data_IF_487264664978
#
_entry.id   IF_487264664978
#
_cell.length_a   1.000
_cell.length_b   1.000
_cell.length_c   1.000
_cell.angle_alpha   90.00
_cell.angle_beta   90.00
_cell.angle_gamma   90.00
#
_symmetry.space_group_name_H-M   'P 1'
#
loop_
_entity.id
_entity.type
_entity.pdbx_description
1 polymer ?
#
# COMPACT_ATOMS: atom_id res chain seq x y z
N UNK A 1 -9.42 -25.51 -19.11
CA UNK A 1 -8.55 -25.03 -20.55
C UNK A 1 -8.58 -23.83 -20.69
N UNK A 2 -7.70 -22.97 -20.98
CA UNK A 2 -7.86 -21.52 -21.30
C UNK A 2 -7.71 -21.17 -22.93
N UNK A 3 -9.07 -21.20 -23.49
CA UNK A 3 -8.83 -20.75 -24.79
C UNK A 3 -7.93 -19.33 -24.99
N UNK A 4 -7.12 -19.54 -26.27
CA UNK A 4 -6.11 -18.85 -26.15
C UNK A 4 -6.05 -18.18 -28.17
N UNK A 5 -6.51 -18.60 -28.81
CA UNK A 5 -6.67 -18.79 -29.79
C UNK A 5 -8.15 -17.78 -30.58
N UNK A 6 -7.50 -17.19 -31.84
CA UNK A 6 -8.52 -16.29 -32.43
C UNK A 6 -10.08 -16.63 -32.57
N UNK A 7 -9.92 -18.55 -33.52
CA UNK A 7 -10.41 -19.12 -33.93
C UNK A 7 -11.61 -19.76 -32.65
N UNK A 8 -11.22 -19.54 -31.55
CA UNK A 8 -12.05 -19.66 -30.06
C UNK A 8 -12.99 -18.68 -29.68
N UNK A 9 -12.69 -18.03 -30.17
CA UNK A 9 -13.76 -16.58 -30.51
C UNK A 9 -15.12 -16.86 -31.06
N UNK A 10 -14.86 -16.87 -32.38
CA UNK A 10 -16.07 -17.36 -32.82
C UNK A 10 -16.69 -18.37 -32.77
N UNK A 11 -15.73 -19.42 -32.03
CA UNK A 11 -16.81 -21.09 -31.42
C UNK A 11 -17.55 -20.21 -30.47
N UNK A 12 -16.71 -19.91 -29.40
CA UNK A 12 -17.47 -19.13 -28.16
C UNK A 12 -19.10 -18.65 -28.07
N UNK A 13 -18.35 -17.42 -29.23
CA UNK A 13 -20.02 -16.69 -29.77
C UNK A 13 -20.74 -17.88 -30.27
N UNK A 14 -20.86 -18.28 -31.23
CA UNK A 14 -21.76 -19.27 -31.72
C UNK A 14 -22.44 -20.33 -30.60
N UNK A 15 -22.08 -20.85 -29.21
CA UNK A 15 -22.49 -21.55 -28.61
C UNK A 15 -22.77 -20.83 -27.73
N UNK A 16 -22.32 -19.29 -27.25
CA UNK A 16 -23.60 -18.66 -26.44
C UNK A 16 -24.62 -18.33 -26.80
N UNK A 17 -25.11 -18.80 -28.06
CA UNK A 17 -26.12 -18.27 -28.25
C UNK A 17 -26.95 -19.80 -28.71
N UNK A 18 -26.43 -20.77 -28.81
CA UNK A 18 -26.85 -22.22 -28.94
C UNK A 18 -27.63 -22.77 -27.43
N UNK A 19 -26.53 -22.61 -26.77
CA UNK A 19 -26.69 -23.61 -25.52
C UNK A 19 -27.43 -23.68 -24.09
N UNK A 20 -27.61 -22.34 -23.80
CA UNK A 20 -28.04 -21.53 -22.77
C UNK A 20 -28.04 -22.26 -21.51
N UNK A 21 -26.33 -22.70 -21.42
CA UNK A 21 -25.35 -22.62 -20.96
C UNK A 21 -24.48 -21.17 -20.43
N UNK A 22 -24.52 -20.44 -19.70
CA UNK A 22 -23.69 -19.34 -19.06
C UNK A 22 -21.99 -19.75 -19.29
N UNK A 23 -21.92 -21.15 -19.41
CA UNK A 23 -20.02 -21.10 -19.45
C UNK A 23 -19.63 -20.85 -20.36
N UNK A 24 -20.04 -21.02 -21.99
CA UNK A 24 -19.41 -20.42 -22.93
C UNK A 24 -19.33 -19.03 -22.74
N UNK A 25 -20.24 -18.18 -22.31
CA UNK A 25 -20.24 -16.56 -22.32
C UNK A 25 -19.41 -16.34 -20.99
N UNK A 26 -19.08 -17.43 -20.04
CA UNK A 26 -17.83 -16.73 -19.12
C UNK A 26 -16.82 -17.06 -19.59
N UNK A 27 -16.05 -18.14 -20.41
CA UNK A 27 -15.35 -18.57 -21.30
C UNK A 27 -14.80 -17.29 -22.24
N UNK A 28 -15.80 -16.90 -23.00
CA UNK A 28 -15.69 -15.76 -23.90
C UNK A 28 -15.54 -14.40 -23.52
N UNK A 29 -15.63 -14.12 -22.30
CA UNK A 29 -15.28 -13.17 -21.09
C UNK A 29 -13.86 -12.91 -20.65
N UNK A 30 -13.24 -14.26 -20.13
CA UNK A 30 -12.10 -14.59 -19.72
C UNK A 30 -11.05 -14.09 -21.49
N UNK A 31 -11.54 -14.60 -22.49
CA UNK A 31 -10.65 -14.85 -23.65
C UNK A 31 -10.92 -12.99 -24.47
N UNK A 32 -11.89 -12.29 -24.16
CA UNK A 32 -11.74 -10.98 -24.37
C UNK A 32 -10.82 -10.26 -23.59
N UNK A 33 -10.88 -10.31 -22.39
CA UNK A 33 -10.00 -9.86 -21.32
C UNK A 33 -8.33 -10.29 -21.71
N UNK A 34 -8.07 -11.07 -21.97
CA UNK A 34 -6.90 -12.02 -21.86
C UNK A 34 -6.07 -10.91 -23.29
N UNK A 35 -7.05 -10.94 -24.03
CA UNK A 35 -7.01 -9.79 -25.73
C UNK A 35 -7.64 -8.45 -25.29
N UNK A 36 -7.43 -7.65 -24.11
CA UNK A 36 -7.31 -6.33 -23.61
C UNK A 36 -8.24 -5.65 -23.72
N UNK A 37 -9.31 -6.87 -24.90
CA UNK A 37 -11.00 -6.14 -24.94
C UNK A 37 -11.51 -5.60 -23.41
N UNK A 38 -11.39 -5.14 -22.24
CA UNK A 38 -11.65 -5.12 -21.50
C UNK A 38 -13.35 -5.55 -21.17
N UNK A 39 -14.10 -3.95 -21.99
CA UNK A 39 -15.10 -4.04 -21.66
C UNK A 39 -15.91 -4.67 -22.58
N UNK A 40 -15.82 -5.66 -23.52
CA UNK A 40 -16.58 -6.30 -23.94
C UNK A 40 -16.13 -7.96 -23.13
N UNK A 41 -15.20 -8.01 -22.23
CA UNK A 41 -15.10 -9.16 -21.44
C UNK A 41 -15.64 -9.12 -20.31
N UNK A 42 -16.25 -7.73 -19.79
CA UNK A 42 -16.94 -7.55 -18.54
C UNK A 42 -17.99 -7.65 -19.04
N UNK A 43 -18.43 -7.25 -19.67
CA UNK A 43 -20.12 -7.42 -21.03
C UNK A 43 -20.47 -9.13 -20.69
N UNK A 44 -19.59 -9.68 -21.06
CA UNK A 44 -19.84 -11.18 -21.34
C UNK A 44 -19.76 -11.98 -19.80
N UNK A 45 -19.21 -11.51 -18.73
CA UNK A 45 -18.96 -11.77 -17.33
C UNK A 45 -20.06 -11.68 -16.71
N UNK A 46 -21.06 -10.07 -16.52
CA UNK A 46 -21.94 -9.51 -15.99
C UNK A 46 -23.24 -10.30 -16.70
N UNK A 47 -23.25 -10.79 -17.78
CA UNK A 47 -24.15 -11.55 -18.93
C UNK A 47 -24.40 -12.98 -17.96
N UNK A 48 -22.95 -13.58 -17.84
CA UNK A 48 -22.87 -14.94 -17.66
C UNK A 48 -23.38 -14.96 -15.69
N UNK A 49 -23.15 -14.05 -14.80
CA UNK A 49 -23.83 -14.15 -13.63
C UNK A 49 -25.64 -13.86 -13.75
N UNK A 50 -25.81 -12.74 -14.89
CA UNK A 50 -27.19 -12.46 -15.05
C UNK A 50 -28.10 -14.24 -15.44
N UNK A 51 -27.10 -14.99 -16.37
CA UNK A 51 -27.78 -16.56 -16.66
C UNK A 51 -27.57 -17.16 -15.35
N UNK A 52 -27.48 -17.18 -14.31
CA UNK A 52 -27.10 -17.46 -12.99
C UNK A 52 -26.09 -18.23 -12.88
N UNK A 53 -24.76 -18.29 -13.42
CA UNK A 53 -23.59 -18.96 -13.22
C UNK A 53 -22.95 -18.35 -11.86
N UNK A 54 -23.17 -18.78 -10.93
CA UNK A 54 -22.43 -19.04 -9.53
C UNK A 54 -20.86 -19.94 -9.18
N UNK A 55 -19.98 -19.32 -9.82
CA UNK A 55 -18.72 -19.31 -9.24
C UNK A 55 -18.16 -18.41 -8.59
N UNK A 56 -16.96 -18.48 -7.17
CA UNK A 56 -15.93 -17.82 -7.24
C UNK A 56 -15.19 -17.02 -8.14
N UNK A 57 -14.42 -17.16 -9.20
CA UNK A 57 -13.89 -17.21 -9.95
C UNK A 57 -14.43 -15.95 -10.84
N UNK A 58 -15.84 -16.03 -11.49
CA UNK A 58 -16.59 -15.44 -11.98
C UNK A 58 -16.53 -14.11 -11.09
N UNK A 59 -17.10 -14.15 -10.00
CA UNK A 59 -17.33 -12.65 -9.38
C UNK A 59 -15.83 -11.92 -8.94
N UNK A 60 -14.57 -12.66 -8.18
CA UNK A 60 -13.46 -12.55 -8.21
C UNK A 60 -12.77 -11.68 -9.83
N UNK A 61 -13.40 -12.24 -11.05
CA UNK A 61 -13.08 -11.66 -12.10
C UNK A 61 -14.01 -10.29 -12.25
N UNK A 62 -15.40 -10.41 -12.10
CA UNK A 62 -15.44 -8.88 -12.09
C UNK A 62 -15.18 -7.75 -11.00
N UNK A 63 -15.15 -8.43 -9.69
CA UNK A 63 -14.06 -7.27 -8.68
C UNK A 63 -13.21 -7.34 -9.08
N UNK A 64 -12.13 -7.93 -9.73
CA UNK A 64 -11.02 -7.35 -10.53
C UNK A 64 -11.33 -6.32 -11.55
N UNK A 65 -12.15 -6.52 -12.09
CA UNK A 65 -12.14 -5.45 -13.36
C UNK A 65 -12.62 -4.35 -12.87
N UNK A 66 -13.69 -4.47 -12.10
CA UNK A 66 -14.39 -2.96 -11.71
C UNK A 66 -13.49 -1.91 -11.17
N UNK A 67 -12.36 -2.92 -10.10
CA UNK A 67 -11.24 -2.00 -8.82
C UNK A 67 -9.85 -1.56 -10.00
N UNK A 68 -9.60 -2.45 -10.76
CA UNK A 68 -8.32 -2.53 -11.34
C UNK A 68 -8.19 -1.80 -12.81
N UNK A 69 -9.70 -1.89 -13.15
CA UNK A 69 -10.00 -1.70 -15.14
C UNK A 69 -10.48 -0.06 -14.87
N UNK A 70 -11.81 0.16 -14.04
CA UNK A 70 -12.86 0.98 -14.06
C UNK A 70 -12.83 1.89 -12.87
N UNK A 71 -11.99 1.55 -11.56
CA UNK A 71 -11.82 2.33 -10.19
C UNK A 71 -13.08 2.55 -9.87
N UNK A 72 -14.12 1.27 -9.88
CA UNK A 72 -15.65 1.06 -9.31
C UNK A 72 -15.33 0.21 -7.94
N UNK A 73 -14.68 1.16 -7.08
CA UNK A 73 -14.59 0.64 -5.52
C UNK A 73 -15.71 -0.47 -4.95
N UNK A 74 -17.05 0.32 -4.92
CA UNK A 74 -17.89 -0.33 -4.56
C UNK A 74 -18.75 -1.38 -4.97
N UNK A 75 -18.83 -1.23 -6.41
CA UNK A 75 -18.93 -2.50 -6.88
C UNK A 75 -17.91 -4.14 -7.25
N UNK A 76 -17.09 -3.33 -7.09
CA UNK A 76 -15.72 -4.50 -6.77
C UNK A 76 -15.95 -5.26 -5.25
N UNK A 77 -16.33 -4.34 -4.13
CA UNK A 77 -16.13 -4.95 -2.81
C UNK A 77 -17.83 -5.79 -2.98
N UNK A 78 -18.69 -5.39 -3.75
CA UNK A 78 -20.00 -6.73 -3.90
C UNK A 78 -19.71 -7.87 -4.30
N UNK A 79 -18.90 -7.58 -5.48
CA UNK A 79 -18.46 -8.89 -6.44
C UNK A 79 -17.44 -10.11 -5.56
N UNK A 80 -16.68 -9.10 -4.95
CA UNK A 80 -15.52 -10.30 -3.88
C UNK A 80 -16.53 -10.62 -2.36
N UNK A 81 -17.42 -9.83 -1.96
CA UNK A 81 -18.42 -10.79 -1.21
C UNK A 81 -19.21 -12.22 -1.57
N UNK A 82 -19.73 -11.76 -2.83
CA UNK A 82 -19.89 -13.11 -3.30
C UNK A 82 -19.16 -13.91 -3.64
N UNK A 83 -18.41 -13.38 -4.15
CA UNK A 83 -16.78 -14.56 -4.33
C UNK A 83 -16.80 -15.75 -3.02
N UNK A 84 -16.25 -14.67 -1.71
CA UNK A 84 -15.79 -15.11 -0.75
C UNK A 84 -16.82 -15.73 -0.02
N UNK A 85 -18.60 -15.86 -0.11
CA UNK A 85 -19.59 -16.52 -0.13
C UNK A 85 -19.16 -17.67 -0.62
N UNK A 86 -19.49 -18.15 -1.73
CA UNK A 86 -19.13 -18.77 -2.42
C UNK A 86 -17.37 -20.11 -2.27
N UNK A 87 -17.03 -19.37 -2.16
CA UNK A 87 -15.32 -19.89 -1.52
C UNK A 87 -14.77 -19.30 -0.31
N UNK A 88 -14.80 -19.56 0.81
CA UNK A 88 -14.53 -18.82 2.06
C UNK A 88 -13.22 -19.24 2.34
N UNK A 89 -12.65 -19.87 1.72
CA UNK A 89 -11.31 -20.39 2.23
C UNK A 89 -10.48 -20.14 1.43
N UNK A 90 -10.69 -18.96 0.46
CA UNK A 90 -9.40 -18.56 -0.72
C UNK A 90 -9.25 -17.43 0.21
N UNK A 91 -8.14 -17.37 0.83
CA UNK A 91 -7.30 -16.19 1.21
C UNK A 91 -7.09 -14.76 -0.13
N UNK A 92 -6.63 -15.46 -1.00
CA UNK A 92 -6.42 -14.75 -2.22
C UNK A 92 -8.25 -13.51 -2.49
N UNK A 93 -9.35 -13.78 -1.92
CA UNK A 93 -10.09 -13.21 -2.40
C UNK A 93 -10.06 -12.40 -1.01
N UNK A 94 -9.66 -12.46 -0.22
CA UNK A 94 -9.99 -11.49 1.61
C UNK A 94 -8.63 -10.68 1.31
N UNK A 95 -7.83 -11.27 0.17
CA UNK A 95 -6.38 -9.94 -0.06
C UNK A 95 -6.57 -8.93 -1.18
N UNK A 96 -7.49 -9.35 -2.23
CA UNK A 96 -7.61 -8.74 -3.14
C UNK A 96 -8.95 -7.99 -2.60
N UNK A 97 -10.18 -8.06 -1.69
CA UNK A 97 -11.27 -7.67 -1.04
C UNK A 97 -10.26 -6.45 -0.11
N UNK A 98 -9.51 -6.48 0.69
CA UNK A 98 -8.14 -5.93 1.52
C UNK A 98 -7.97 -4.80 0.56
N UNK A 99 -7.76 -5.06 -0.46
CA UNK A 99 -6.69 -4.16 -1.50
C UNK A 99 -8.06 -2.76 -2.22
N UNK A 100 -9.13 -3.02 -2.18
CA UNK A 100 -10.08 -2.24 -2.48
C UNK A 100 -10.86 -1.58 -0.86
N UNK A 101 -10.85 -2.16 0.02
CA UNK A 101 -10.93 -1.07 1.12
C UNK A 101 -10.03 -0.37 1.65
N UNK A 102 -8.66 -0.71 1.41
CA UNK A 102 -7.80 0.11 1.80
C UNK A 102 -7.93 1.42 0.79
N UNK A 103 -7.71 1.15 -1.14
CA UNK A 103 -8.14 2.02 -1.25
C UNK A 103 -8.68 2.84 -1.49
N UNK A 104 -10.48 2.63 -0.88
CA UNK A 104 -11.48 3.48 -0.91
C UNK A 104 -11.67 4.25 0.86
N UNK A 105 -10.46 3.59 1.59
CA UNK A 105 -10.04 4.23 2.76
C UNK A 105 -11.21 3.41 3.76
N UNK A 106 -11.31 2.48 3.54
CA UNK A 106 -12.59 1.64 4.10
C UNK A 106 -11.79 0.74 5.26
N UNK A 107 -10.97 1.16 6.46
CA UNK A 107 -10.59 0.24 7.09
C UNK A 107 -10.91 -0.11 8.28
N UNK A 108 -12.03 0.09 8.72
CA UNK A 108 -13.33 -0.92 9.67
C UNK A 108 -13.51 -2.06 8.68
N UNK A 109 -14.17 -1.79 7.70
CA UNK A 109 -14.17 -2.83 7.06
C UNK A 109 -12.94 -4.04 6.27
N UNK A 110 -12.30 -3.52 6.11
CA UNK A 110 -10.96 -4.48 5.84
C UNK A 110 -10.37 -5.44 7.10
N UNK A 111 -10.44 -4.30 8.35
CA UNK A 111 -10.39 -5.47 9.57
C UNK A 111 -11.03 -6.49 9.86
N UNK A 112 -12.27 -6.29 10.18
CA UNK A 112 -13.32 -7.12 9.50
C UNK A 112 -13.37 -8.10 9.17
N UNK A 113 -13.41 -7.84 7.99
CA UNK A 113 -12.85 -9.23 6.79
C UNK A 113 -11.80 -9.91 7.02
N UNK A 114 -10.84 -9.70 7.66
CA UNK A 114 -9.19 -10.27 7.54
C UNK A 114 -9.60 -10.60 8.90
N UNK A 115 -10.32 -10.62 9.73
CA UNK A 115 -10.27 -10.59 11.42
C UNK A 115 -10.67 -12.15 11.17
N UNK A 116 -12.34 -12.37 10.48
CA UNK A 116 -12.70 -13.42 10.11
C UNK A 116 -12.02 -14.27 8.67
N UNK A 117 -11.37 -14.09 8.05
CA UNK A 117 -10.31 -14.78 7.04
C UNK A 117 -9.61 -15.53 7.76
N UNK A 118 -8.88 -15.05 9.00
CA UNK A 118 -7.43 -15.43 9.80
C UNK A 118 -8.42 -16.71 10.72
N UNK A 119 -9.59 -16.68 10.91
CA UNK A 119 -10.47 -17.84 11.41
C UNK A 119 -10.36 -18.87 10.94
N UNK A 120 -10.88 -18.73 9.79
CA UNK A 120 -10.87 -19.58 8.91
C UNK A 120 -9.95 -20.14 7.52
N UNK A 121 -8.65 -19.19 7.43
CA UNK A 121 -7.65 -19.75 6.39
C UNK A 121 -6.46 -19.75 7.31
N UNK A 122 -5.64 -19.92 7.19
CA UNK A 122 -4.03 -20.37 7.74
C UNK A 122 -3.39 -20.15 7.06
N UNK A 123 -3.09 -18.75 6.82
CA UNK A 123 -1.97 -18.15 5.87
C UNK A 123 -1.39 -16.90 6.64
N UNK A 124 0.30 -16.81 6.30
CA UNK A 124 0.82 -15.75 6.75
C UNK A 124 0.55 -14.30 5.98
N UNK A 125 0.35 -14.46 4.73
CA UNK A 125 -0.44 -13.28 3.80
C UNK A 125 -1.42 -13.01 4.61
N UNK A 126 -2.50 -13.72 4.92
CA UNK A 126 -3.46 -12.93 5.56
C UNK A 126 -3.37 -11.98 6.79
N UNK A 127 -2.21 -13.12 7.91
CA UNK A 127 -1.71 -12.11 8.88
C UNK A 127 -1.12 -10.91 8.69
N UNK A 128 -0.23 -10.78 7.53
CA UNK A 128 0.05 -9.72 7.04
C UNK A 128 -0.18 -8.66 7.04
N UNK A 129 -1.53 -8.49 6.29
CA UNK A 129 -2.19 -7.39 5.60
C UNK A 129 -3.25 -7.07 6.90
N UNK A 130 -3.71 -8.36 8.12
CA UNK A 130 -4.27 -7.49 8.82
C UNK A 130 -3.81 -6.66 10.09
N UNK A 131 -1.92 -6.99 10.10
CA UNK A 131 -1.37 -6.09 10.85
C UNK A 131 -1.26 -4.66 10.53
N UNK A 132 -0.83 -5.10 8.96
CA UNK A 132 -0.84 -3.60 8.17
C UNK A 132 -2.18 -2.84 8.42
N UNK A 133 -3.53 -3.40 8.00
CA UNK A 133 -4.42 -2.72 8.25
C UNK A 133 -4.59 -1.82 9.72
N UNK A 134 -4.77 -3.44 11.12
CA UNK A 134 -4.71 -2.63 12.36
C UNK A 134 -3.56 -1.44 12.79
N UNK A 135 -1.98 -1.22 11.97
CA UNK A 135 -1.79 -0.27 12.08
C UNK A 135 -2.52 1.12 11.43
N UNK A 136 -2.88 0.97 10.17
CA UNK A 136 -3.68 2.06 9.54
C UNK A 136 -4.84 2.22 10.26
N UNK A 137 -5.81 1.71 10.87
CA UNK A 137 -6.50 1.60 12.11
C UNK A 137 -6.52 2.09 13.76
N UNK A 138 -4.67 2.75 13.58
CA UNK A 138 -4.79 3.45 14.92
C UNK A 138 -4.11 1.96 16.30
N UNK A 139 -4.49 0.67 15.73
CA UNK A 139 -4.28 -0.56 16.69
C UNK A 139 -2.89 -1.13 16.88
N UNK A 140 -2.13 -0.35 17.43
CA UNK A 140 -0.89 -0.83 16.91
C UNK A 140 0.03 -1.94 17.60
N UNK A 141 -0.70 -1.98 19.03
CA UNK A 141 -0.60 -3.32 20.10
C UNK A 141 -1.39 -4.75 19.47
N UNK A 142 -2.10 -4.73 18.54
CA UNK A 142 -3.25 -5.86 17.96
C UNK A 142 -1.98 -6.45 16.64
N UNK A 143 -1.14 -5.19 16.05
CA UNK A 143 -0.71 -5.32 14.95
C UNK A 143 0.77 -6.13 15.59
N UNK A 144 1.05 -5.31 16.51
CA UNK A 144 2.45 -6.16 17.03
C UNK A 144 2.40 -7.38 17.59
N UNK A 145 1.36 -7.75 18.43
CA UNK A 145 1.14 -9.27 18.76
C UNK A 145 1.03 -9.81 17.61
N UNK A 146 0.21 -9.65 16.28
CA UNK A 146 0.42 -10.63 15.04
C UNK A 146 1.86 -10.32 14.73
N UNK A 147 2.56 -9.70 14.47
CA UNK A 147 4.25 -9.58 14.07
C UNK A 147 4.90 -10.13 14.81
N UNK A 148 5.02 -10.37 16.16
CA UNK A 148 5.87 -10.83 16.65
C UNK A 148 5.23 -12.03 17.56
N UNK A 149 3.99 -12.38 17.32
CA UNK A 149 3.52 -14.21 17.68
C UNK A 149 3.45 -14.67 17.00
N UNK A 150 3.89 -14.29 15.23
CA UNK A 150 3.86 -15.50 14.81
C UNK A 150 5.07 -15.60 13.54
N UNK A 151 5.42 -16.66 12.86
CA UNK A 151 6.33 -16.82 11.55
C UNK A 151 5.96 -16.45 10.49
N UNK A 152 6.73 -15.30 9.59
CA UNK A 152 6.37 -15.21 8.26
C UNK A 152 7.09 -15.82 7.41
N UNK A 153 7.18 -16.22 5.71
CA UNK A 153 7.51 -16.57 4.82
C UNK A 153 8.60 -15.89 4.67
N UNK A 154 9.86 -16.45 4.90
CA UNK A 154 10.82 -15.52 3.80
C UNK A 154 10.66 -14.92 1.98
N UNK A 155 10.26 -14.01 1.53
CA UNK A 155 10.39 -13.56 0.56
C UNK A 155 11.66 -12.35 0.00
N UNK A 156 12.51 -12.83 -0.54
CA UNK A 156 13.55 -12.02 -1.45
C UNK A 156 13.35 -11.14 -1.61
N UNK A 157 13.71 -9.63 -1.00
CA UNK A 157 13.53 -8.19 -1.23
C UNK A 157 12.46 -8.38 -0.75
N UNK A 158 11.61 -8.62 -0.01
CA UNK A 158 10.53 -8.41 0.15
C UNK A 158 10.09 -7.90 1.89
N UNK A 159 10.51 -6.40 2.05
CA UNK A 159 10.58 -5.74 3.63
C UNK A 159 9.05 -5.18 4.31
N UNK A 160 7.97 -5.86 3.87
CA UNK A 160 6.33 -5.18 4.23
C UNK A 160 6.67 -5.49 5.49
N UNK A 161 6.88 -6.52 6.33
CA UNK A 161 6.46 -6.83 7.36
C UNK A 161 7.10 -6.38 8.49
N UNK A 162 8.40 -6.54 7.98
CA UNK A 162 9.38 -5.46 9.03
C UNK A 162 8.92 -3.92 8.83
N UNK A 163 8.74 -3.56 7.85
CA UNK A 163 7.72 -1.79 7.70
C UNK A 163 6.71 -2.11 8.07
N UNK A 164 5.53 -2.48 8.67
CA UNK A 164 4.63 -2.68 9.13
C UNK A 164 4.84 -2.90 10.74
N UNK A 165 5.99 -3.87 11.13
CA UNK A 165 6.51 -3.61 12.22
C UNK A 165 7.41 -2.38 13.05
N UNK A 166 7.99 -2.04 12.05
CA UNK A 166 8.83 -0.66 12.09
C UNK A 166 7.52 0.26 12.38
N UNK A 167 6.59 0.87 11.54
CA UNK A 167 5.95 1.53 11.44
C UNK A 167 4.78 1.71 12.78
N UNK A 168 4.47 0.02 12.89
CA UNK A 168 3.19 0.23 14.36
C UNK A 168 4.13 0.84 15.58
N UNK A 169 5.57 0.57 15.69
CA UNK A 169 6.15 1.13 17.06
C UNK A 169 6.79 2.32 16.64
N UNK A 170 7.22 3.16 15.77
CA UNK A 170 6.93 4.66 15.45
C UNK A 170 5.79 5.09 15.61
N UNK A 171 4.91 4.82 15.13
CA UNK A 171 3.37 5.66 15.67
C UNK A 171 3.27 5.42 16.83
N UNK A 172 2.97 4.56 17.42
CA UNK A 172 2.67 4.03 19.38
C UNK A 172 3.54 5.01 19.65
N UNK A 173 5.24 4.65 19.50
CA UNK A 173 6.26 5.66 20.69
C UNK A 173 5.52 7.09 20.41
N UNK A 174 5.30 7.79 19.18
CA UNK A 174 4.85 8.94 19.31
C UNK A 174 3.84 9.48 19.58
N UNK A 175 2.51 8.05 19.88
CA UNK A 175 1.67 8.79 20.39
C UNK A 175 1.99 9.03 22.07
N UNK A 176 2.64 7.93 22.78
CA UNK A 176 3.40 7.88 23.98
C UNK A 176 3.98 9.64 24.10
N UNK A 177 5.07 9.78 23.08
CA UNK A 177 5.67 11.00 23.37
C UNK A 177 4.49 12.23 23.57
N UNK A 178 3.63 12.16 22.62
CA UNK A 178 2.06 13.24 23.45
C UNK A 178 1.06 13.50 24.46
N UNK A 179 1.48 11.70 24.77
CA UNK A 179 0.94 11.30 26.26
C UNK A 179 1.96 11.78 27.09
N UNK A 180 3.41 12.31 27.17
CA UNK A 180 4.37 12.46 27.84
C UNK A 180 5.26 11.24 28.47
N UNK A 181 4.57 9.71 27.85
CA UNK A 181 5.43 8.75 28.48
C UNK A 181 6.74 8.50 27.80
N UNK A 182 7.65 9.25 28.09
CA UNK A 182 8.62 9.21 27.27
C UNK A 182 9.78 7.84 27.13
N UNK A 183 9.49 7.09 28.28
CA UNK A 183 10.24 6.54 28.51
C UNK A 183 9.96 4.71 27.75
N UNK A 184 8.54 4.76 28.14
CA UNK A 184 7.68 3.81 26.82
C UNK A 184 8.26 4.08 25.35
N UNK A 185 7.68 5.33 24.95
CA UNK A 185 8.04 5.84 23.66
C UNK A 185 9.60 5.60 23.16
N UNK A 186 10.65 5.73 24.24
CA UNK A 186 11.79 5.52 23.95
C UNK A 186 11.88 3.93 23.43
N UNK A 187 11.41 3.40 24.50
CA UNK A 187 11.85 1.63 24.33
C UNK A 187 10.94 1.15 22.83
N UNK A 188 9.60 1.87 22.55
CA UNK A 188 9.04 1.72 21.18
C UNK A 188 10.28 1.99 20.06
N UNK A 189 11.10 2.90 20.19
CA UNK A 189 11.47 3.86 19.02
C UNK A 189 12.62 2.75 18.65
N UNK A 190 13.73 2.50 19.91
CA UNK A 190 14.26 1.23 19.93
C UNK A 190 14.04 0.07 19.26
N UNK A 191 12.78 -0.35 20.00
CA UNK A 191 12.29 -1.78 19.37
C UNK A 191 12.25 -1.42 17.49
N UNK A 192 11.87 -0.35 17.43
CA UNK A 192 11.58 -0.35 15.68
C UNK A 192 13.12 -0.01 14.77
N UNK A 193 14.16 -0.14 15.75
CA UNK A 193 15.50 -0.86 14.60
C UNK A 193 15.92 -2.00 14.79
N UNK A 194 15.23 -2.62 15.31
CA UNK A 194 15.44 -4.33 15.42
C UNK A 194 14.90 -4.89 14.03
N UNK A 195 15.56 -5.99 13.76
CA UNK A 195 15.44 -6.73 12.73
C UNK A 195 14.75 -8.30 13.55
N UNK A 196 13.70 -8.43 14.15
CA UNK A 196 12.98 -9.74 14.20
C UNK A 196 13.34 -10.75 13.41
N UNK A 197 14.04 -12.18 13.48
CA UNK A 197 14.05 -13.03 12.46
C UNK A 197 12.34 -13.70 12.21
N UNK A 198 11.74 -13.65 13.00
CA UNK A 198 9.83 -14.01 12.26
C UNK A 198 9.34 -13.17 11.33
N UNK A 199 9.98 -11.86 11.27
CA UNK A 199 9.39 -11.30 10.21
C UNK A 199 9.97 -11.93 8.90
N UNK A 200 10.40 -13.21 8.67
CA UNK A 200 11.11 -13.32 7.12
C UNK A 200 12.01 -12.68 6.52
N UNK A 201 12.79 -11.57 7.08
CA UNK A 201 14.08 -10.61 6.56
C UNK A 201 14.88 -10.20 7.62
N UNK A 202 15.98 -10.23 7.37
CA UNK A 202 17.13 -9.99 7.64
C UNK A 202 17.75 -8.27 8.14
N UNK A 203 18.69 -7.99 8.85
CA UNK A 203 19.08 -6.78 8.81
C UNK A 203 19.99 -6.75 7.52
N UNK A 204 19.85 -5.74 6.48
CA UNK A 204 20.66 -4.90 5.36
C UNK A 204 22.26 -4.67 6.27
N UNK A 205 23.07 -4.82 5.32
CA UNK A 205 24.25 -4.12 5.24
C UNK A 205 24.00 -2.74 6.25
N UNK A 206 24.67 -2.07 7.02
CA UNK A 206 24.28 -1.26 7.67
C UNK A 206 24.31 0.40 6.98
N UNK A 207 25.17 0.29 6.16
CA UNK A 207 24.86 1.96 4.98
C UNK A 207 23.24 1.33 4.38
N UNK A 208 22.94 0.79 4.26
CA UNK A 208 21.33 0.15 3.12
C UNK A 208 20.29 0.21 4.51
N UNK A 209 20.67 0.23 5.55
CA UNK A 209 19.11 0.06 6.27
C UNK A 209 18.24 1.22 6.40
N UNK A 210 17.18 1.44 6.71
CA UNK A 210 16.11 1.94 6.69
C UNK A 210 15.84 2.55 8.08
N UNK A 211 16.91 3.55 9.18
CA UNK A 211 16.52 3.90 10.13
C UNK A 211 16.47 4.97 10.88
N UNK A 212 16.26 5.80 9.46
CA UNK A 212 16.31 7.20 9.63
C UNK A 212 15.41 7.97 10.13
N UNK A 213 14.03 6.92 10.06
CA UNK A 213 12.70 7.23 10.96
C UNK A 213 13.13 7.32 11.69
N UNK A 214 13.30 6.05 12.66
CA UNK A 214 13.06 5.60 14.29
C UNK A 214 14.31 6.73 14.28
N UNK A 215 15.68 6.95 14.06
CA UNK A 215 16.80 7.73 14.66
C UNK A 215 15.94 9.22 15.23
N UNK A 216 15.21 9.89 13.63
CA UNK A 216 14.92 11.47 14.16
C UNK A 216 13.94 11.23 15.17
N UNK A 217 13.41 10.31 15.14
CA UNK A 217 12.12 9.99 16.65
C UNK A 217 12.97 9.89 17.89
N UNK A 218 14.52 9.11 18.19
CA UNK A 218 14.85 8.80 19.11
C UNK A 218 15.63 9.97 19.53
N UNK A 219 15.99 10.77 18.46
CA UNK A 219 16.50 12.45 19.04
C UNK A 219 15.44 13.67 19.24
N UNK A 220 14.24 13.28 18.53
CA UNK A 220 12.83 14.03 19.12
C UNK A 220 12.67 13.64 20.28
N UNK A 221 12.69 12.06 21.08
CA UNK A 221 12.18 11.90 22.11
C UNK A 221 13.36 12.22 22.94
N UNK A 222 14.81 12.56 22.65
CA UNK A 222 15.87 13.01 23.88
C UNK A 222 16.03 14.66 23.76
N UNK A 223 14.89 15.01 22.81
CA UNK A 223 15.07 16.50 22.56
C UNK A 223 14.18 16.67 23.87
N UNK A 224 12.87 16.31 23.88
CA UNK A 224 11.98 16.38 25.01
C UNK A 224 11.70 16.68 26.11
N UNK A 225 13.02 15.47 26.56
CA UNK A 225 13.55 15.33 27.71
C UNK A 225 14.84 16.01 28.23
N UNK A 226 14.76 16.75 27.27
CA UNK A 226 16.19 17.45 28.10
C UNK A 226 17.72 17.29 27.51
N UNK A 227 17.39 16.08 27.00
CA UNK A 227 19.09 16.06 26.60
C UNK A 227 19.94 15.48 25.39
N UNK A 228 19.89 17.30 25.01
CA UNK A 228 20.43 17.49 23.91
C UNK A 228 21.82 17.22 22.89
N UNK A 229 22.46 16.94 23.83
CA UNK A 229 23.51 15.69 22.98
C UNK A 229 23.01 14.64 22.94
N UNK A 230 22.44 13.41 23.30
CA UNK A 230 21.80 12.31 22.85
C UNK A 230 21.19 12.98 21.55
N UNK A 231 20.45 13.74 21.78
CA UNK A 231 19.83 13.86 20.64
C UNK A 231 20.21 14.19 19.36
N UNK A 232 21.42 14.98 19.36
CA UNK A 232 22.52 15.09 17.93
C UNK A 232 22.74 13.64 18.13
N UNK A 233 23.32 12.64 18.68
CA UNK A 233 23.54 11.81 18.48
C UNK A 233 22.94 10.88 17.32
N UNK A 234 21.91 11.02 17.97
CA UNK A 234 21.26 10.16 17.02
C UNK A 234 20.98 10.39 15.65
N UNK A 235 20.61 11.89 15.45
CA UNK A 235 20.53 12.24 13.87
C UNK A 235 21.67 12.81 13.18
N UNK A 236 23.44 12.40 14.00
CA UNK A 236 24.53 12.40 13.30
C UNK A 236 24.53 10.79 12.87
N UNK A 237 23.27 9.93 13.15
CA UNK A 237 23.91 8.36 13.20
C UNK A 237 23.18 8.27 11.93
N UNK A 238 22.00 9.05 11.26
CA UNK A 238 21.30 9.04 10.24
C UNK A 238 22.45 8.91 9.03
N UNK A 239 22.88 9.72 8.70
CA UNK A 239 23.81 10.77 7.69
C UNK A 239 24.51 10.01 7.08
N UNK A 240 25.38 9.17 7.88
CA UNK A 240 25.81 7.69 7.40
C UNK A 240 25.08 6.92 6.59
N UNK A 241 23.78 6.74 6.51
CA UNK A 241 23.01 6.23 5.51
C UNK A 241 22.82 6.86 4.22
N UNK A 242 23.51 5.94 3.22
CA UNK A 242 23.48 5.64 1.90
C UNK A 242 22.67 5.43 0.70
N UNK A 243 21.67 4.43 0.83
CA UNK A 243 20.64 4.20 0.09
C UNK A 243 19.20 4.60 1.34
N UNK A 244 18.51 5.46 0.36
CA UNK A 244 17.74 6.04 0.75
C UNK A 244 15.97 6.06 0.01
N UNK A 245 15.39 5.42 0.99
CA UNK A 245 13.74 5.36 0.04
C UNK A 245 13.37 6.91 0.31
N UNK A 246 12.30 7.06 -0.14
CA UNK A 246 12.25 8.47 -0.38
C UNK A 246 11.49 9.30 1.33
N UNK A 247 10.68 8.45 2.17
CA UNK A 247 10.38 8.96 3.53
C UNK A 247 11.54 8.38 4.06
N UNK A 248 12.79 7.56 4.19
CA UNK A 248 13.63 8.04 4.79
C UNK A 248 14.95 8.75 4.77
N UNK A 249 14.78 9.38 3.02
CA UNK A 249 15.07 10.92 2.84
C UNK A 249 14.05 12.06 3.87
N UNK A 250 13.34 12.00 3.63
CA UNK A 250 12.76 12.75 4.47
C UNK A 250 13.05 12.83 6.13
N UNK A 251 13.06 12.58 6.61
CA UNK A 251 13.55 12.18 8.05
C UNK A 251 15.00 12.31 8.37
N UNK A 252 16.05 11.98 7.27
CA UNK A 252 17.37 12.69 6.84
C UNK A 252 17.08 14.05 6.99
N UNK A 253 16.59 14.87 6.09
CA UNK A 253 16.28 15.81 5.78
C UNK A 253 15.84 16.89 7.34
N UNK A 254 14.54 15.89 7.90
CA UNK A 254 14.48 16.47 9.28
C UNK A 254 15.38 16.91 10.34
N UNK A 255 16.17 15.90 10.22
CA UNK A 255 17.11 15.23 11.28
C UNK A 255 18.71 16.39 10.99
N UNK A 256 19.24 16.54 9.67
CA UNK A 256 19.74 17.97 9.69
C UNK A 256 19.72 18.79 9.66
N UNK A 257 17.80 19.44 9.50
CA UNK A 257 17.42 20.61 10.11
C UNK A 257 17.64 20.95 11.59
N UNK A 258 17.25 20.14 12.06
CA UNK A 258 17.66 20.06 13.54
C UNK A 258 18.73 19.68 14.33
N UNK A 259 20.33 19.20 13.39
CA UNK A 259 21.57 19.75 13.72
C UNK A 259 21.78 20.84 12.98
N UNK A 260 20.86 22.10 12.90
CA UNK A 260 21.63 22.63 11.99
C UNK A 260 21.84 23.34 10.76
N UNK A 261 22.09 21.83 9.97
CA UNK A 261 22.38 21.56 8.55
C UNK A 261 21.61 21.84 8.03
N UNK A 262 20.53 23.42 7.82
CA UNK A 262 19.57 23.82 7.06
C UNK A 262 19.55 24.25 5.64
N UNK A 263 21.09 24.46 5.04
CA UNK A 263 21.87 24.25 3.33
C UNK A 263 21.35 22.79 3.25
N UNK A 264 21.83 22.06 3.32
CA UNK A 264 21.87 20.54 3.42
C UNK A 264 20.62 19.90 3.08
N UNK A 265 19.73 20.22 4.09
CA UNK A 265 18.31 19.58 4.20
C UNK A 265 17.55 20.54 2.99
N UNK A 266 17.57 22.07 2.70
CA UNK A 266 17.33 22.12 1.68
C UNK A 266 17.46 21.40 0.11
N UNK A 267 18.74 21.93 0.13
CA UNK A 267 18.90 21.12 -1.21
C UNK A 267 18.62 19.74 -1.32
N UNK A 268 18.67 19.01 0.02
CA UNK A 268 17.66 17.29 -0.36
C UNK A 268 16.30 17.46 -0.64
N UNK A 269 16.06 18.01 -0.16
CA UNK A 269 14.40 18.35 -0.23
C UNK A 269 14.18 18.86 -1.98
N UNK A 270 15.02 19.65 -2.32
CA UNK A 270 14.62 20.07 -3.31
C UNK A 270 14.69 19.32 -4.45
N UNK A 271 16.29 18.78 -4.49
CA UNK A 271 16.05 17.68 -5.30
C UNK A 271 15.55 16.51 -5.31
N UNK A 272 14.56 16.17 -3.84
CA UNK A 272 13.39 14.93 -4.25
C UNK A 272 12.43 16.09 -4.91
N UNK A 273 11.71 17.14 -4.73
CA UNK A 273 11.08 17.42 -5.58
C UNK A 273 11.27 17.92 -6.83
N UNK A 274 12.91 18.25 -7.59
CA UNK A 274 12.52 18.07 -8.99
C UNK A 274 12.71 16.29 -9.09
N UNK A 275 13.13 16.26 -9.10
CA UNK A 275 13.12 14.44 -9.34
C UNK A 275 11.31 13.71 -9.35
N UNK A 276 10.52 14.48 -8.55
CA UNK A 276 9.23 13.70 -8.55
C UNK A 276 8.25 14.55 -9.60
N UNK A 277 8.90 15.89 -9.63
CA UNK A 277 8.20 16.43 -11.35
C UNK A 277 8.42 16.37 -12.22
N UNK A 278 9.87 15.74 -12.77
CA UNK A 278 10.77 15.13 -13.64
C UNK A 278 9.75 13.84 -13.96
N UNK A 279 9.34 13.06 -13.61
CA UNK A 279 8.64 11.70 -12.95
C UNK A 279 6.80 12.23 -13.66
N UNK A 280 6.48 13.12 -12.72
CA UNK A 280 4.70 13.70 -12.84
C UNK A 280 4.91 13.89 -14.36
N UNK A 281 5.88 14.60 -15.30
CA UNK A 281 5.59 15.16 -16.29
C UNK A 281 6.02 13.54 -17.08
N UNK A 282 6.45 12.90 -17.04
CA UNK A 282 6.46 11.53 -17.94
C UNK A 282 4.95 10.77 -18.04
N UNK A 283 4.45 10.97 -16.45
CA UNK A 283 3.16 9.88 -16.37
C UNK A 283 2.48 10.61 -17.10
N UNK A 284 2.21 11.69 -16.70
CA UNK A 284 1.25 13.01 -17.25
C UNK A 284 1.04 12.65 -19.21
N UNK A 285 2.34 12.56 -19.62
CA UNK A 285 2.53 12.22 -21.22
C UNK A 285 1.97 10.86 -21.20
N UNK A 286 2.43 9.73 -20.84
CA UNK A 286 1.95 8.49 -21.01
C UNK A 286 -0.24 8.32 -20.72
N UNK A 287 0.06 9.07 -19.86
CA UNK A 287 -1.22 9.50 -19.81
C UNK A 287 -2.61 10.32 -20.71
N UNK A 288 -1.82 10.55 -21.71
CA UNK A 288 -2.44 11.39 -22.74
C UNK A 288 -2.28 10.27 -23.94
N UNK A 289 -1.22 9.82 -23.81
CA UNK A 289 -1.20 8.77 -24.99
C UNK A 289 -2.05 7.26 -25.07
N UNK A 290 -2.48 6.93 -24.08
CA UNK A 290 -3.51 5.55 -23.92
C UNK A 290 -4.49 5.92 -23.35
N UNK A 291 -5.66 4.60 -23.69
CA UNK A 291 -6.79 4.46 -23.00
C UNK A 291 -6.72 4.78 -21.65
N UNK A 292 -7.55 5.42 -21.13
CA UNK A 292 -7.44 5.39 -19.26
C UNK A 292 -7.70 3.91 -18.34
N UNK A 293 -8.38 2.82 -19.21
CA UNK A 293 -8.37 1.31 -19.10
C UNK A 293 -6.98 0.95 -18.72
N UNK A 294 -6.51 1.41 -19.94
CA UNK A 294 -4.68 0.77 -19.98
C UNK A 294 -3.57 1.37 -18.63
N UNK A 295 -3.96 2.21 -18.63
CA UNK A 295 -3.45 3.04 -17.67
C UNK A 295 -3.93 2.56 -16.42
N UNK A 296 -4.80 2.38 -16.15
CA UNK A 296 -5.20 1.70 -14.58
C UNK A 296 -5.03 0.15 -14.66
N UNK A 297 -5.18 -0.59 -15.80
CA UNK A 297 -4.24 -1.85 -15.89
C UNK A 297 -3.18 -1.69 -15.23
N UNK A 298 -2.34 -1.09 -16.05
CA UNK A 298 -0.72 -0.45 -15.43
C UNK A 298 -0.35 -0.42 -14.45
N UNK A 299 -1.74 -0.13 -13.44
CA UNK A 299 -1.64 0.75 -12.22
C UNK A 299 -0.78 2.01 -12.17
N UNK A 300 -0.82 2.74 -13.05
CA UNK A 300 -0.04 4.14 -13.52
C UNK A 300 -0.75 5.09 -12.78
N UNK A 301 -1.83 5.10 -12.64
CA UNK A 301 -3.05 5.82 -11.76
C UNK A 301 -2.11 6.28 -10.49
N UNK A 302 -1.76 4.65 -9.59
CA UNK A 302 -1.12 4.39 -8.06
C UNK A 302 -0.27 4.61 -8.07
N UNK A 303 1.23 5.07 -9.38
CA UNK A 303 1.90 5.65 -9.34
C UNK A 303 2.21 7.10 -9.06
N UNK A 304 1.08 7.73 -10.03
CA UNK A 304 0.92 9.09 -10.19
C UNK A 304 0.73 9.49 -8.70
N UNK A 305 -0.27 8.62 -8.23
CA UNK A 305 -0.37 8.23 -6.87
C UNK A 305 0.64 9.09 -5.55
N UNK A 306 1.62 7.96 -5.95
CA UNK A 306 2.74 7.87 -5.00
C UNK A 306 3.83 9.17 -5.18
N UNK A 307 4.31 9.52 -7.11
CA UNK A 307 4.42 10.99 -7.38
C UNK A 307 3.86 12.26 -6.49
N UNK A 308 2.39 12.37 -6.05
CA UNK A 308 2.04 13.37 -5.38
C UNK A 308 2.35 13.13 -4.02
N UNK A 309 2.63 12.49 -3.48
CA UNK A 309 3.04 11.98 -2.14
C UNK A 309 4.26 12.31 -1.88
N UNK A 310 5.39 12.49 -2.58
CA UNK A 310 6.74 12.28 -2.91
C UNK A 310 6.71 14.07 -2.77
N UNK A 311 6.16 14.58 -4.09
CA UNK A 311 6.25 16.22 -4.01
C UNK A 311 5.28 17.08 -2.89
N UNK A 312 4.42 16.11 -1.65
CA UNK A 312 3.85 16.38 -0.45
C UNK A 312 4.99 16.38 0.51
N UNK A 313 6.05 15.18 0.99
CA UNK A 313 7.07 15.57 1.60
C UNK A 313 7.41 16.21 1.25
N UNK A 314 8.31 16.74 -0.24
CA UNK A 314 9.63 17.37 -0.38
C UNK A 314 9.11 18.60 -0.08
N UNK A 315 7.72 19.08 -0.53
CA UNK A 315 7.51 20.98 0.39
C UNK A 315 7.35 21.02 1.45
N UNK A 316 6.48 19.65 2.34
CA UNK A 316 6.72 19.80 3.61
C UNK A 316 7.96 20.20 4.20
N UNK A 317 9.09 19.28 4.32
CA UNK A 317 10.50 19.65 3.75
C UNK A 317 11.17 21.08 3.95
N UNK A 318 10.47 21.58 2.58
CA UNK A 318 10.63 23.12 2.54
C UNK A 318 10.01 24.48 2.96
N UNK A 319 8.97 23.72 4.00
CA UNK A 319 8.49 24.23 4.50
C UNK A 319 6.99 25.15 3.74
N UNK A 320 6.82 24.46 2.63
CA UNK A 320 5.92 25.05 1.55
C UNK A 320 4.29 24.08 1.59
N UNK A 321 3.62 24.41 3.21
CA UNK A 321 2.61 23.32 3.88
C UNK A 321 1.48 23.75 2.95
N UNK A 322 1.28 24.80 2.32
CA UNK A 322 0.18 24.89 1.35
C UNK A 322 0.39 24.04 -0.25
N UNK A 323 1.63 24.03 -0.72
CA UNK A 323 1.81 23.34 -2.09
C UNK A 323 1.46 22.09 -1.24
N UNK A 324 2.19 21.49 -0.33
CA UNK A 324 2.20 20.47 0.29
C UNK A 324 0.86 19.59 0.37
N UNK A 325 -0.16 20.25 1.16
CA UNK A 325 -1.21 19.72 0.68
C UNK A 325 -2.16 19.91 0.02
N UNK A 326 -1.83 20.43 -1.35
CA UNK A 326 -2.48 20.58 -2.49
C UNK A 326 -1.87 19.20 -3.29
N UNK A 327 -0.74 18.82 -3.26
CA UNK A 327 -0.35 17.27 -3.77
C UNK A 327 -1.08 16.57 -2.89
N UNK A 328 -1.12 16.41 -1.93
CA UNK A 328 -1.72 15.34 -1.03
C UNK A 328 -3.57 15.41 -1.46
N UNK A 329 -4.20 16.18 -1.68
CA UNK A 329 -5.03 15.86 -1.91
C UNK A 329 -5.67 15.78 -3.57
N UNK A 330 -4.35 15.83 -4.39
CA UNK A 330 -4.33 14.99 -5.77
C UNK A 330 -4.31 13.66 -5.34
N UNK A 331 -3.44 13.47 -4.23
CA UNK A 331 -2.73 11.84 -4.48
C UNK A 331 -4.29 10.83 -3.55
N UNK A 332 -4.73 11.64 -3.24
CA UNK A 332 -6.13 10.80 -2.19
C UNK A 332 -7.19 10.84 -2.93
N UNK A 333 -7.84 11.51 -3.89
CA UNK A 333 -8.66 11.58 -4.94
C UNK A 333 -8.48 10.56 -6.06
N UNK A 334 -7.18 9.75 -5.92
CA UNK A 334 -6.68 9.12 -6.58
C UNK A 334 -7.14 7.55 -5.84
N UNK A 335 -6.24 7.64 -4.80
CA UNK A 335 -6.44 6.58 -4.07
C UNK A 335 -6.42 6.78 -1.99
N UNK A 336 -7.18 6.33 -1.39
CA UNK A 336 -7.12 6.21 -0.17
C UNK A 336 -5.71 5.81 0.34
N UNK A 337 -5.36 4.62 0.00
CA UNK A 337 -3.90 3.96 0.53
C UNK A 337 -3.16 4.61 0.04
N UNK A 338 -2.64 5.59 1.29
CA UNK A 338 -1.56 6.23 1.21
C UNK A 338 -0.52 5.81 2.34
N UNK A 339 -0.49 4.73 2.87
CA UNK A 339 0.18 4.46 3.81
C UNK A 339 0.97 5.46 4.94
N UNK A 340 2.30 5.31 5.23
CA UNK A 340 2.55 6.77 5.71
C UNK A 340 2.80 8.07 5.61
N UNK A 341 2.68 8.21 4.47
CA UNK A 341 2.41 9.50 3.93
C UNK A 341 1.00 9.88 4.44
N UNK A 342 0.26 9.36 4.71
CA UNK A 342 -0.93 9.65 5.38
C UNK A 342 -0.41 10.36 6.55
N UNK A 343 -0.03 9.72 7.07
CA UNK A 343 0.32 9.99 8.78
C UNK A 343 0.84 11.32 8.73
N UNK A 344 2.65 11.59 7.72
CA UNK A 344 3.16 12.64 7.69
C UNK A 344 2.35 13.99 7.61
N UNK A 345 1.21 14.23 7.17
CA UNK A 345 0.69 15.13 6.88
C UNK A 345 -0.10 15.68 7.68
N UNK A 346 -0.24 14.63 8.86
CA UNK A 346 -0.75 15.51 9.65
C UNK A 346 0.17 15.96 11.12
N UNK A 347 1.27 15.65 10.91
CA UNK A 347 2.35 16.52 11.51
C UNK A 347 2.44 17.71 10.92
#
# INVERSE_FOLDING_TARGET
>A
MFPHRLEVEAILRSVKDASGDPKPIYYLGNLLFSLKRFGEGVMEWELAEEKGMRHPILHRNLGYAYHCIYRRGQRALEQYEKAIELDPTNHRLYLEYSDVCSWLGLTKKEIEALESAKERVKKDSILARLSSAYVEGGRYEDALGILMGNEFTPAEGHYGNWETFVEAHVRKGVKGMNERKWEEAMDDFKDALKYPTNLGVGAPYRPHRHEAMQMYWIGECHRSIGEGERAKGAWEGMIGQKALTEQEAYYKGLGLKALGRGKEAVALFEGALKAALQREDKFMGLKGMMPQEYFNYMNYDRELSRIYCRKMIAYLGLGRRREALREYGKAEKICKDLGHYKWIRHM
#
